data_IF_657908172046
#
_entry.id   IF_657908172046
#
_cell.length_a   1.000
_cell.length_b   1.000
_cell.length_c   1.000
_cell.angle_alpha   90.00
_cell.angle_beta   90.00
_cell.angle_gamma   90.00
#
_symmetry.space_group_name_H-M   'P 1'
#
loop_
_entity.id
_entity.type
_entity.pdbx_description
1 polymer ?
#
# COMPACT_ATOMS: atom_id res chain seq x y z
N UNK A 1 -9.36 -12.66 -3.20
CA UNK A 1 -10.24 -12.22 -4.69
C UNK A 1 -9.57 -11.18 -5.43
N UNK A 2 -9.02 -11.04 -6.56
CA UNK A 2 -8.44 -10.62 -7.40
C UNK A 2 -9.01 -10.12 -8.60
N UNK A 3 -9.51 -8.66 -9.32
CA UNK A 3 -10.16 -8.60 -10.69
C UNK A 3 -9.73 -7.79 -11.04
N UNK A 4 -9.02 -7.00 -12.54
CA UNK A 4 -8.69 -5.70 -13.27
C UNK A 4 -8.80 -6.03 -14.74
N UNK A 5 -9.02 -4.80 -15.36
CA UNK A 5 -9.31 -4.51 -16.17
C UNK A 5 -8.05 -3.32 -16.45
N UNK A 6 -7.50 -4.11 -18.12
CA UNK A 6 -7.13 -2.44 -18.92
C UNK A 6 -7.53 -2.34 -20.25
N UNK A 7 -7.39 -1.08 -20.31
CA UNK A 7 -7.77 -0.29 -21.51
C UNK A 7 -6.40 -0.16 -22.21
N UNK A 8 -6.87 -1.23 -23.36
CA UNK A 8 -5.99 -1.50 -24.46
C UNK A 8 -6.14 -0.13 -25.70
N UNK A 9 -7.29 0.58 -25.54
CA UNK A 9 -7.76 1.25 -26.98
C UNK A 9 -6.93 2.85 -26.75
N UNK A 10 -5.99 3.08 -25.94
CA UNK A 10 -5.41 4.42 -25.23
C UNK A 10 -3.74 4.28 -25.37
N UNK A 11 -2.78 5.01 -25.94
CA UNK A 11 -1.95 5.36 -25.68
C UNK A 11 -1.09 5.00 -24.35
N UNK A 12 -1.70 5.19 -23.12
CA UNK A 12 -1.42 5.39 -22.11
C UNK A 12 -1.46 4.36 -20.99
N UNK A 13 -2.12 3.16 -22.05
CA UNK A 13 -2.37 1.90 -21.23
C UNK A 13 -2.92 1.84 -19.88
N UNK A 14 -3.79 2.52 -19.15
CA UNK A 14 -5.01 2.77 -18.06
C UNK A 14 -4.83 1.38 -17.68
N UNK A 15 -5.07 0.43 -16.50
CA UNK A 15 -5.62 -0.46 -15.79
C UNK A 15 -6.07 -0.16 -14.09
N UNK A 16 -7.19 -0.36 -14.38
CA UNK A 16 -7.96 -0.57 -12.98
C UNK A 16 -8.15 -1.97 -12.74
N UNK A 17 -7.44 -2.04 -10.93
CA UNK A 17 -8.13 -3.30 -10.60
C UNK A 17 -8.58 -3.07 -9.19
N UNK A 18 -9.14 -3.93 -8.84
CA UNK A 18 -10.08 -4.36 -7.25
C UNK A 18 -9.44 -5.27 -6.62
N UNK A 19 -8.88 -5.33 -5.75
CA UNK A 19 -8.42 -6.81 -4.50
C UNK A 19 -8.80 -6.74 -3.44
N UNK A 20 -9.43 -7.68 -3.08
CA UNK A 20 -9.89 -7.81 -1.38
C UNK A 20 -9.02 -9.13 -0.73
N UNK A 21 -8.45 -8.73 0.12
CA UNK A 21 -7.64 -9.67 1.19
C UNK A 21 -8.25 -10.21 2.04
N UNK A 22 -8.13 -11.42 2.69
CA UNK A 22 -8.92 -11.78 4.01
C UNK A 22 -7.62 -12.71 4.59
N UNK A 23 -7.80 -12.54 5.75
CA UNK A 23 -6.86 -12.95 6.39
C UNK A 23 -6.71 -14.79 6.46
N UNK A 24 -4.91 -15.27 6.21
CA UNK A 24 -5.36 -16.63 6.49
C UNK A 24 -3.99 -16.08 7.49
N UNK A 25 -3.69 -17.33 8.62
CA UNK A 25 -3.21 -17.14 9.56
C UNK A 25 -1.37 -17.29 9.36
N UNK A 26 -1.23 -16.77 8.89
CA UNK A 26 0.46 -16.83 8.30
C UNK A 26 1.33 -15.99 9.23
N UNK A 27 2.55 -16.30 9.00
CA UNK A 27 3.77 -14.96 9.71
C UNK A 27 4.20 -14.17 8.49
N UNK A 28 4.09 -13.17 8.76
CA UNK A 28 4.24 -11.92 7.46
C UNK A 28 5.84 -12.14 6.87
N UNK A 29 5.32 -12.11 5.29
CA UNK A 29 6.55 -12.19 4.37
C UNK A 29 7.51 -11.28 4.75
N UNK A 30 8.82 -11.09 4.86
CA UNK A 30 9.96 -10.55 5.33
C UNK A 30 9.96 -9.98 3.45
N UNK A 31 9.77 -8.49 3.84
CA UNK A 31 9.58 -7.72 2.68
C UNK A 31 8.67 -7.06 2.20
N UNK A 32 7.39 -8.11 2.38
CA UNK A 32 6.14 -7.51 1.79
C UNK A 32 5.17 -6.56 1.92
N UNK A 33 5.98 -5.79 3.18
CA UNK A 33 5.14 -5.00 3.75
C UNK A 33 4.57 -3.70 3.51
N UNK A 34 5.91 -3.08 2.61
CA UNK A 34 5.75 -1.86 1.78
C UNK A 34 5.02 -2.26 0.46
N UNK A 35 4.60 -3.49 0.33
CA UNK A 35 3.94 -3.79 -1.55
C UNK A 35 2.74 -4.39 -1.49
N UNK A 36 2.14 -5.06 -0.26
CA UNK A 36 1.15 -5.54 -0.56
C UNK A 36 0.21 -4.94 0.85
N UNK A 37 0.79 -3.99 1.80
CA UNK A 37 -0.45 -3.49 2.77
C UNK A 37 -0.32 -2.70 3.24
N UNK A 38 -0.30 -1.51 1.84
CA UNK A 38 -0.43 -0.20 2.24
C UNK A 38 1.58 0.15 2.08
N UNK A 39 2.04 1.12 1.39
CA UNK A 39 3.15 1.78 1.54
C UNK A 39 3.74 2.18 2.78
N UNK A 40 2.86 2.53 3.67
CA UNK A 40 3.13 3.28 5.21
C UNK A 40 3.58 2.41 5.88
N UNK A 41 3.81 1.27 5.95
CA UNK A 41 3.46 -0.03 6.61
C UNK A 41 3.14 -0.25 8.26
N UNK A 42 2.23 0.82 8.02
CA UNK A 42 1.19 0.78 9.06
C UNK A 42 0.91 -0.89 9.47
N UNK A 43 0.18 -1.57 8.42
CA UNK A 43 -0.48 -2.76 8.91
C UNK A 43 0.15 -3.89 8.81
N UNK A 44 -0.22 -5.08 9.28
CA UNK A 44 0.70 -6.75 9.77
C UNK A 44 -0.38 -7.86 8.97
N UNK A 45 -0.33 -8.00 8.21
CA UNK A 45 -0.79 -9.11 7.65
C UNK A 45 -1.54 -10.74 8.38
N UNK A 46 -2.20 -9.76 10.00
CA UNK A 46 -2.21 -10.52 10.54
C UNK A 46 -3.70 -9.78 11.16
N UNK A 47 -4.67 -10.76 11.37
CA UNK A 47 -6.27 -9.70 11.85
C UNK A 47 -6.43 -8.66 10.59
N UNK A 48 -5.92 -8.89 9.67
CA UNK A 48 -6.32 -7.98 8.54
C UNK A 48 -7.14 -8.17 7.66
N UNK A 49 -8.08 -7.55 7.20
CA UNK A 49 -9.15 -7.52 6.14
C UNK A 49 -9.13 -6.24 5.15
N UNK A 50 -8.02 -6.59 3.95
CA UNK A 50 -8.03 -4.98 2.95
C UNK A 50 -8.77 -5.25 2.06
N UNK A 51 -9.38 -3.68 1.71
CA UNK A 51 -10.49 -3.77 0.60
C UNK A 51 -9.62 -2.82 -0.30
N UNK A 52 -8.82 -3.06 -1.36
CA UNK A 52 -7.96 -2.47 -1.85
C UNK A 52 -8.72 -2.03 -3.63
N UNK A 53 -8.55 -0.82 -4.34
CA UNK A 53 -8.72 -0.41 -5.75
C UNK A 53 -7.15 0.19 -6.10
N UNK A 54 -6.74 -0.38 -7.05
CA UNK A 54 -5.54 0.20 -7.70
C UNK A 54 -5.80 1.41 -9.38
N UNK A 55 -5.41 1.81 -9.50
CA UNK A 55 -5.01 2.56 -10.66
C UNK A 55 -3.33 2.72 -11.02
N UNK A 56 -3.24 2.22 -12.47
CA UNK A 56 -1.79 1.77 -13.06
C UNK A 56 -1.91 2.75 -14.18
N UNK A 57 -1.05 4.21 -14.67
CA UNK A 57 -0.92 4.64 -15.98
C UNK A 57 0.75 4.82 -16.30
N UNK A 58 0.46 4.75 -17.15
CA UNK A 58 1.77 4.21 -18.57
C UNK A 58 1.75 4.97 -19.36
N UNK A 59 1.93 6.63 -19.24
CA UNK A 59 1.73 7.43 -20.69
C UNK A 59 2.77 7.10 -21.42
N UNK A 60 4.11 6.65 -21.10
CA UNK A 60 5.30 6.50 -22.00
C UNK A 60 5.83 4.99 -21.48
N UNK A 61 6.73 4.42 -22.11
CA UNK A 61 7.50 3.79 -21.42
C UNK A 61 8.65 3.78 -20.41
N UNK A 62 8.39 5.35 -20.30
CA UNK A 62 9.81 5.91 -19.44
C UNK A 62 9.26 6.18 -18.26
N UNK A 63 7.30 6.26 -18.41
CA UNK A 63 6.83 6.64 -16.68
C UNK A 63 5.58 5.97 -16.83
N UNK A 64 6.08 5.77 -15.51
CA UNK A 64 4.73 5.08 -15.19
C UNK A 64 4.06 5.67 -13.63
N UNK A 65 3.12 6.08 -13.01
CA UNK A 65 2.01 5.74 -11.92
C UNK A 65 1.66 4.58 -11.23
N UNK A 66 1.45 4.39 -10.13
CA UNK A 66 0.42 3.39 -9.35
C UNK A 66 -0.15 4.24 -8.46
N UNK A 67 -1.17 4.16 -8.31
CA UNK A 67 -2.30 4.91 -7.20
C UNK A 67 -3.07 3.79 -6.94
N UNK A 68 -3.27 3.31 -5.18
CA UNK A 68 -3.99 2.72 -4.63
C UNK A 68 -4.23 3.54 -3.24
N UNK A 69 -5.53 2.69 -3.22
CA UNK A 69 -6.12 3.05 -1.91
C UNK A 69 -7.27 2.09 -1.52
N UNK A 70 -6.43 1.67 0.16
CA UNK A 70 -7.02 0.71 0.67
C UNK A 70 -8.27 1.14 1.73
N UNK A 71 -8.60 0.03 2.17
CA UNK A 71 -9.49 0.23 3.15
C UNK A 71 -9.35 -0.93 4.27
N UNK A 72 -8.79 -0.45 5.26
CA UNK A 72 -8.61 -1.71 6.49
C UNK A 72 -9.70 -2.02 7.80
N UNK A 73 -9.64 -2.99 7.99
CA UNK A 73 -10.40 -3.43 8.98
C UNK A 73 -9.56 -4.53 9.77
N UNK A 74 -9.96 -4.98 11.06
CA UNK A 74 -9.74 -6.10 11.70
C UNK A 74 -11.01 -7.16 11.45
N UNK A 75 -9.97 -8.53 11.16
CA UNK A 75 -11.05 -9.89 11.04
C UNK A 75 -11.67 -10.00 12.45
N UNK A 76 -11.13 -9.72 13.14
CA UNK A 76 -11.92 -10.00 14.65
C UNK A 76 -11.54 -8.93 16.00
N UNK A 77 -12.51 -8.59 15.83
CA UNK A 77 -12.75 -6.92 16.79
C UNK A 77 -11.98 -7.16 18.24
N UNK A 78 -12.05 -8.44 18.56
CA UNK A 78 -11.43 -8.64 19.91
C UNK A 78 -9.84 -8.82 20.21
N UNK A 79 -9.43 -9.40 18.35
CA UNK A 79 -8.08 -9.30 18.64
C UNK A 79 -7.46 -7.84 17.98
N UNK A 80 -5.69 -8.11 18.60
CA UNK A 80 -5.38 -6.83 18.12
C UNK A 80 -5.10 -6.64 16.29
N UNK A 81 -4.73 -4.86 16.70
CA UNK A 81 -4.07 -4.38 15.53
C UNK A 81 -2.08 -4.52 15.37
N UNK A 82 -1.73 -5.25 14.96
CA UNK A 82 -0.06 -5.56 15.33
C UNK A 82 0.88 -4.68 14.84
N UNK A 83 0.41 -3.43 14.37
CA UNK A 83 1.47 -2.57 14.50
C UNK A 83 2.08 -2.08 15.90
N UNK A 84 1.11 -2.70 16.88
CA UNK A 84 1.50 -2.61 18.51
C UNK A 84 0.65 -3.53 19.07
N UNK A 85 0.74 -4.68 19.12
CA UNK A 85 -0.27 -6.00 19.77
C UNK A 85 -0.53 -5.35 20.97
N UNK A 86 0.14 -5.03 22.24
CA UNK A 86 0.01 -4.84 23.16
C UNK A 86 -0.34 -3.85 23.62
N UNK A 87 -0.81 -2.62 23.22
CA UNK A 87 -1.36 -1.40 23.13
C UNK A 87 -2.70 -1.33 22.28
N UNK A 88 -2.67 -2.06 21.15
CA UNK A 88 -4.20 -1.57 20.52
C UNK A 88 -4.80 -3.18 20.09
N UNK A 89 -5.28 -3.20 21.33
CA UNK A 89 -5.99 -4.41 21.47
C UNK A 89 -7.24 -4.44 22.44
N UNK A 90 -8.61 -4.52 21.87
CA UNK A 90 -9.51 -4.01 22.91
C UNK A 90 -10.39 -5.26 23.07
N UNK A 91 -9.97 -5.91 24.26
CA UNK A 91 -10.54 -7.51 24.61
C UNK A 91 -12.24 -7.27 24.56
N UNK A 92 -13.00 -6.35 25.07
CA UNK A 92 -14.27 -6.41 24.58
C UNK A 92 -14.76 -6.09 22.97
N UNK A 93 -14.30 -5.62 22.20
CA UNK A 93 -14.54 -5.63 20.73
C UNK A 93 -15.54 -4.74 20.42
N UNK A 94 -15.61 -3.17 21.59
CA UNK A 94 -16.20 -1.85 21.28
C UNK A 94 -15.71 -0.84 20.90
N UNK A 95 -14.50 -1.07 20.72
CA UNK A 95 -13.50 -0.31 19.54
C UNK A 95 -13.96 -0.67 17.98
N UNK A 96 -14.50 -1.36 17.65
CA UNK A 96 -15.16 -2.04 16.00
C UNK A 96 -13.91 -2.24 15.58
N UNK A 97 -14.26 -2.24 14.23
CA UNK A 97 -13.07 -3.21 13.33
C UNK A 97 -12.66 -2.14 12.25
N UNK A 98 -13.03 -0.92 12.06
CA UNK A 98 -12.41 0.02 11.17
C UNK A 98 -11.44 0.42 11.97
N UNK A 99 -9.87 0.07 11.00
CA UNK A 99 -8.97 0.46 11.16
C UNK A 99 -8.37 1.65 10.23
N UNK A 100 -8.85 2.01 9.24
CA UNK A 100 -8.62 3.20 8.41
C UNK A 100 -8.94 2.96 7.01
N UNK A 101 -8.48 4.12 6.25
CA UNK A 101 -7.78 4.18 4.47
C UNK A 101 -6.67 4.71 4.25
N UNK A 102 -6.38 3.80 3.41
CA UNK A 102 -5.04 4.71 2.97
C UNK A 102 -4.85 5.24 1.62
N UNK A 103 -4.51 5.79 1.04
CA UNK A 103 -4.19 6.76 -0.28
C UNK A 103 -2.47 6.50 -0.67
N UNK A 104 -2.44 5.78 -1.80
CA UNK A 104 -1.17 5.80 -2.14
C UNK A 104 -0.57 6.36 -3.36
N UNK A 105 0.08 6.88 -3.75
CA UNK A 105 0.68 7.13 -5.01
C UNK A 105 2.45 6.98 -5.09
N UNK A 106 2.90 6.11 -6.38
CA UNK A 106 4.54 6.16 -6.88
C UNK A 106 4.50 6.73 -8.25
N UNK A 107 4.84 7.63 -8.49
CA UNK A 107 5.73 7.71 -9.94
C UNK A 107 6.96 7.22 -10.20
N UNK A 108 7.20 6.72 -11.35
CA UNK A 108 8.73 6.16 -11.49
C UNK A 108 8.88 6.95 -13.02
N UNK A 109 9.77 7.34 -13.24
CA UNK A 109 10.90 8.39 -14.35
C UNK A 109 12.08 7.32 -14.48
N UNK A 110 12.15 6.79 -15.98
CA UNK A 110 13.32 6.27 -16.02
C UNK A 110 14.05 6.79 -17.39
N UNK A 111 15.18 7.70 -17.44
CA UNK A 111 15.69 8.23 -18.52
C UNK A 111 16.09 7.72 -19.66
N UNK A 112 16.13 8.34 -20.53
CA UNK A 112 16.31 7.99 -22.09
C UNK A 112 17.75 6.68 -21.91
N UNK A 113 18.89 6.97 -21.11
CA UNK A 113 19.82 6.34 -21.46
C UNK A 113 19.26 4.63 -20.73
N UNK A 114 18.22 4.82 -19.93
CA UNK A 114 17.88 3.63 -19.18
C UNK A 114 18.81 3.43 -17.79
N UNK A 115 19.82 4.39 -17.65
CA UNK A 115 20.82 4.38 -16.20
C UNK A 115 20.45 4.91 -15.43
N UNK A 116 19.38 6.15 -15.15
CA UNK A 116 18.90 6.51 -13.90
C UNK A 116 17.35 6.80 -14.37
N UNK A 117 17.23 5.84 -12.78
CA UNK A 117 16.40 5.77 -12.69
C UNK A 117 15.56 6.93 -11.43
N UNK A 118 14.35 7.56 -11.18
CA UNK A 118 13.71 8.43 -10.14
C UNK A 118 12.44 7.71 -9.56
N UNK A 119 12.17 7.42 -8.92
CA UNK A 119 10.94 7.19 -8.06
C UNK A 119 10.52 8.02 -6.98
N UNK A 120 9.48 8.50 -6.83
CA UNK A 120 8.81 9.05 -6.02
C UNK A 120 7.90 8.83 -5.58
N UNK A 121 6.71 8.60 -4.61
CA UNK A 121 6.00 8.93 -3.84
C UNK A 121 5.50 9.46 -2.57
N UNK A 122 4.23 9.45 -2.22
CA UNK A 122 3.41 9.99 -1.44
C UNK A 122 2.03 8.61 -0.70
N UNK A 123 2.47 8.84 0.65
CA UNK A 123 1.30 8.06 1.02
C UNK A 123 0.20 9.19 2.02
N UNK A 124 -1.46 8.60 1.95
CA UNK A 124 -2.15 9.44 3.14
C UNK A 124 -2.64 8.67 3.69
N UNK A 125 -2.99 7.96 5.04
CA UNK A 125 -3.71 7.55 5.80
C UNK A 125 -4.51 8.24 6.82
N UNK A 126 -5.46 7.98 6.77
CA UNK A 126 -6.59 8.71 7.73
C UNK A 126 -7.37 7.55 8.77
N UNK A 127 -7.13 7.75 9.57
CA UNK A 127 -7.52 6.56 11.03
C UNK A 127 -8.92 6.28 10.65
N UNK A 128 -9.65 5.09 11.15
CA UNK A 128 -10.77 4.83 11.66
C UNK A 128 -10.83 4.64 12.87
N UNK A 129 -12.23 4.36 13.25
CA UNK A 129 -12.99 4.58 14.49
C UNK A 129 -12.72 3.65 15.64
N UNK A 130 -11.56 2.05 15.41
CA UNK A 130 -10.69 1.49 15.81
C UNK A 130 -9.16 2.40 16.36
N UNK A 131 -8.26 2.95 15.40
CA UNK A 131 -7.12 3.21 15.04
C UNK A 131 -7.18 4.62 16.42
N UNK A 132 -8.95 5.81 16.48
CA UNK A 132 -9.12 6.61 16.57
C UNK A 132 -9.11 6.27 18.16
N UNK A 133 -9.53 5.17 18.71
CA UNK A 133 -9.62 4.79 20.40
C UNK A 133 -8.97 4.01 21.05
N UNK A 134 -7.81 3.45 20.16
CA UNK A 134 -6.76 2.62 20.54
C UNK A 134 -5.50 2.85 20.46
N UNK A 135 -5.14 4.63 19.62
CA UNK A 135 -4.06 4.73 19.20
C UNK A 135 -3.86 6.16 19.26
N UNK A 136 -4.27 6.85 17.71
CA UNK A 136 -4.21 8.32 17.92
C UNK A 136 -5.46 8.79 16.41
N UNK A 137 -5.89 10.09 16.57
CA UNK A 137 -6.64 10.58 15.76
C UNK A 137 -6.04 11.59 14.78
N UNK A 138 -4.90 11.81 14.51
CA UNK A 138 -4.17 12.44 13.55
C UNK A 138 -4.03 11.50 12.36
N UNK A 139 -4.33 12.21 11.13
CA UNK A 139 -3.79 11.76 10.01
C UNK A 139 -2.57 11.49 9.77
N UNK A 140 -1.58 10.12 9.19
CA UNK A 140 -0.25 10.12 8.82
C UNK A 140 0.20 10.57 7.47
N UNK A 141 1.02 11.41 7.23
CA UNK A 141 1.76 11.64 5.80
C UNK A 141 2.90 10.87 6.00
N UNK A 142 3.25 10.01 4.49
CA UNK A 142 4.13 9.62 4.29
C UNK A 142 4.67 10.20 2.77
N UNK A 143 6.36 10.69 2.98
CA UNK A 143 6.40 10.77 1.51
C UNK A 143 7.85 10.60 1.21
N UNK A 144 8.70 9.86 -0.26
CA UNK A 144 9.74 9.51 -0.28
C UNK A 144 10.33 10.08 -1.70
N UNK A 145 11.46 9.62 -2.02
CA UNK A 145 11.76 9.84 -2.83
C UNK A 145 13.39 9.05 -2.97
N UNK A 146 13.62 7.89 -4.06
CA UNK A 146 14.27 7.53 -4.54
C UNK A 146 15.26 7.22 -5.99
N UNK A 147 16.41 7.26 -5.97
CA UNK A 147 17.86 7.30 -6.96
C UNK A 147 18.77 6.20 -7.63
N UNK A 148 18.18 5.36 -8.31
CA UNK A 148 19.23 4.63 -8.70
C UNK A 148 19.83 4.62 -10.33
N UNK A 149 21.09 4.29 -9.98
CA UNK A 149 22.08 4.64 -11.06
C UNK A 149 22.32 3.28 -11.10
N UNK A 150 22.37 2.77 -12.63
CA UNK A 150 23.31 1.55 -13.12
C UNK A 150 24.66 1.43 -13.62
N UNK A 151 25.09 0.90 -13.29
CA UNK A 151 26.31 0.83 -13.45
C UNK A 151 26.83 -0.11 -14.73
N UNK A 152 27.28 0.04 -15.89
CA UNK A 152 27.70 -0.44 -16.87
C UNK A 152 29.19 -0.30 -17.43
N UNK A 153 30.02 -1.43 -16.88
CA UNK A 153 31.29 -1.83 -17.62
C UNK A 153 31.25 -3.03 -18.37
N UNK A 154 31.54 -2.64 -19.29
CA UNK A 154 31.91 -3.76 -20.84
C UNK A 154 32.75 -5.30 -19.64
N UNK A 155 32.66 -6.19 -19.75
CA UNK A 155 33.44 -7.14 -19.01
C UNK A 155 34.65 -7.12 -19.98
N UNK A 156 35.67 -6.73 -20.04
CA UNK A 156 36.64 -7.19 -20.96
C UNK A 156 37.36 -8.58 -21.04
#
# INVERSE_FOLDING_TARGET
MLGGYTFKKVDWTPRISAEFSYPSTFGGVFGARDKMYGRMNLMDWKNLQDAQINLQLKPTEKLSFKAELHKFRLAETKDAWYLNQKMYRDKTGGSGRNLGMEFDIVGRYVTALKRLEVQYGYGHFSPGGFVKKMADNVDANWCFMQIHYKFSKPLL
#
